data_IF_370043116872
#
_entry.id   IF_370043116872
#
_cell.length_a   1.000
_cell.length_b   1.000
_cell.length_c   1.000
_cell.angle_alpha   90.00
_cell.angle_beta   90.00
_cell.angle_gamma   90.00
#
_symmetry.space_group_name_H-M   'P 1'
#
loop_
_entity.id
_entity.type
_entity.pdbx_description
1 polymer ?
#
# COMPACT_ATOMS: atom_id res chain seq x y z
N UNK A 1 -10.26 -31.95 -19.06
CA UNK A 1 -9.60 -30.99 -19.85
C UNK A 1 -10.28 -29.86 -20.23
N UNK A 2 -9.68 -28.88 -20.18
CA UNK A 2 -10.59 -27.28 -20.44
C UNK A 2 -11.19 -26.28 -19.36
N UNK A 3 -10.36 -25.86 -18.74
CA UNK A 3 -10.54 -24.44 -17.76
C UNK A 3 -9.55 -23.82 -17.71
N UNK A 4 -8.15 -24.48 -17.35
CA UNK A 4 -7.20 -23.69 -16.67
C UNK A 4 -6.44 -23.30 -17.93
N UNK A 5 -6.46 -23.56 -19.10
CA UNK A 5 -5.75 -22.60 -20.00
C UNK A 5 -6.57 -21.45 -20.68
N UNK A 6 -7.17 -21.21 -20.22
CA UNK A 6 -7.95 -20.04 -20.40
C UNK A 6 -7.96 -18.70 -19.89
N UNK A 7 -7.44 -19.09 -18.58
CA UNK A 7 -6.31 -17.88 -17.50
C UNK A 7 -5.22 -17.81 -17.69
N UNK A 8 -4.39 -18.87 -18.32
CA UNK A 8 -2.99 -18.54 -18.86
C UNK A 8 -3.11 -17.88 -20.01
N UNK A 9 -4.23 -17.65 -21.29
CA UNK A 9 -4.10 -17.09 -22.46
C UNK A 9 -4.79 -15.35 -21.99
N UNK A 10 -4.76 -14.77 -20.76
CA UNK A 10 -5.36 -13.92 -20.05
C UNK A 10 -4.43 -12.67 -20.03
N UNK A 11 -2.97 -13.52 -19.59
CA UNK A 11 -1.77 -12.86 -19.29
C UNK A 11 -0.81 -11.87 -20.38
N UNK A 12 -0.86 -12.54 -21.82
CA UNK A 12 -0.66 -12.01 -22.59
C UNK A 12 -1.40 -10.81 -23.08
N UNK A 13 -2.83 -10.97 -23.08
CA UNK A 13 -3.55 -10.28 -24.22
C UNK A 13 -3.32 -8.66 -22.65
N UNK A 14 -3.17 -8.95 -21.70
CA UNK A 14 -2.87 -7.36 -20.85
C UNK A 14 -1.44 -7.22 -21.32
N UNK A 15 -0.95 -7.62 -21.74
CA UNK A 15 0.77 -6.68 -22.24
C UNK A 15 0.39 -6.53 -23.83
N UNK A 16 -0.46 -6.84 -24.53
CA UNK A 16 -0.48 -6.51 -26.09
C UNK A 16 -1.89 -5.30 -26.34
N UNK A 17 -2.57 -4.90 -24.78
CA UNK A 17 -3.14 -3.68 -24.50
C UNK A 17 -2.68 -2.45 -25.20
N UNK A 18 -1.35 -2.48 -24.35
CA UNK A 18 -0.28 -1.28 -24.14
C UNK A 18 0.79 -0.91 -26.13
N UNK A 19 -0.05 -1.78 -27.10
CA UNK A 19 0.94 -1.88 -28.26
C UNK A 19 0.34 -0.68 -29.20
N UNK A 20 -0.69 0.27 -29.06
CA UNK A 20 -1.88 0.68 -30.49
C UNK A 20 -1.77 2.23 -29.78
N UNK A 21 -0.79 3.43 -29.79
CA UNK A 21 -0.85 4.65 -30.94
C UNK A 21 0.80 4.51 -31.14
N UNK A 22 1.13 4.75 -32.67
CA UNK A 22 2.54 5.29 -32.97
C UNK A 22 2.75 6.65 -32.38
N UNK A 23 3.36 6.60 -31.28
CA UNK A 23 3.82 8.18 -30.63
C UNK A 23 5.01 8.54 -31.58
N UNK A 24 5.50 9.89 -32.37
CA UNK A 24 6.58 10.54 -32.42
C UNK A 24 6.85 11.13 -30.99
N UNK A 25 8.41 10.26 -30.99
CA UNK A 25 9.20 10.41 -29.89
C UNK A 25 9.82 12.08 -29.99
N UNK A 26 8.92 13.19 -29.77
CA UNK A 26 9.37 14.44 -28.97
C UNK A 26 9.13 14.18 -27.60
N UNK A 27 10.26 14.49 -26.81
CA UNK A 27 10.37 14.92 -25.70
C UNK A 27 9.66 16.33 -24.99
N UNK A 28 7.92 16.11 -25.76
CA UNK A 28 7.04 17.25 -25.48
C UNK A 28 5.85 16.76 -24.18
N UNK A 29 6.77 16.85 -22.83
CA UNK A 29 5.20 16.76 -22.01
C UNK A 29 4.47 18.12 -22.50
N UNK A 30 3.12 18.35 -21.68
CA UNK A 30 2.53 17.29 -21.88
C UNK A 30 1.61 16.45 -22.60
N UNK A 31 1.61 15.18 -22.51
CA UNK A 31 0.60 14.16 -23.69
C UNK A 31 -0.53 13.60 -23.40
N UNK A 32 -1.45 13.10 -24.20
CA UNK A 32 -2.71 12.74 -24.02
C UNK A 32 -2.68 11.50 -23.00
N UNK A 33 -1.72 11.01 -22.58
CA UNK A 33 -1.32 9.81 -21.33
C UNK A 33 -0.99 10.68 -20.27
N UNK A 34 -0.52 12.15 -19.96
CA UNK A 34 -0.04 12.64 -19.46
C UNK A 34 -0.85 13.08 -18.36
N UNK A 35 -0.93 13.77 -16.56
CA UNK A 35 -2.02 14.15 -16.14
C UNK A 35 -1.65 15.82 -16.76
N UNK A 36 -1.57 16.56 -18.08
CA UNK A 36 -0.88 17.60 -17.79
C UNK A 36 0.20 17.92 -17.26
N UNK A 37 0.88 17.45 -16.81
CA UNK A 37 1.86 17.62 -15.40
C UNK A 37 2.74 17.46 -16.33
N UNK A 38 3.48 18.83 -16.44
CA UNK A 38 5.35 19.03 -16.92
C UNK A 38 6.65 17.90 -16.03
N UNK A 39 5.88 17.40 -14.96
CA UNK A 39 7.01 16.75 -14.34
C UNK A 39 6.74 15.48 -13.99
N UNK A 40 7.37 14.52 -15.38
CA UNK A 40 6.89 13.33 -15.62
C UNK A 40 8.14 12.80 -15.81
N UNK A 41 8.14 11.63 -14.80
CA UNK A 41 9.56 11.07 -14.19
C UNK A 41 9.66 9.60 -15.12
N UNK A 42 10.93 9.36 -15.75
CA UNK A 42 10.77 7.65 -16.45
C UNK A 42 10.45 6.69 -14.88
N UNK A 43 9.66 5.53 -15.24
CA UNK A 43 9.80 4.57 -14.04
C UNK A 43 10.80 4.09 -13.99
N UNK A 44 11.89 4.60 -13.34
CA UNK A 44 13.92 4.22 -13.01
C UNK A 44 13.79 4.34 -11.54
N UNK A 45 14.78 3.44 -11.04
CA UNK A 45 14.99 3.82 -9.43
C UNK A 45 15.54 4.78 -9.00
N UNK A 46 15.81 6.08 -9.58
CA UNK A 46 16.45 7.27 -9.56
C UNK A 46 14.76 8.31 -9.49
N UNK A 47 14.11 7.95 -10.15
CA UNK A 47 13.01 8.80 -9.82
C UNK A 47 12.33 8.01 -8.49
N UNK A 48 12.54 6.74 -7.90
CA UNK A 48 11.71 6.74 -6.22
C UNK A 48 12.33 7.75 -5.12
N UNK A 49 11.07 8.11 -4.49
CA UNK A 49 11.23 9.46 -3.45
C UNK A 49 11.29 8.18 -2.04
N UNK A 50 10.44 7.24 -2.44
CA UNK A 50 10.60 6.22 -0.71
C UNK A 50 10.75 4.99 -1.12
N UNK A 51 11.16 4.57 0.33
CA UNK A 51 11.13 3.23 0.55
C UNK A 51 10.13 2.56 0.10
N UNK A 52 10.35 1.71 -0.48
CA UNK A 52 8.95 0.58 -0.60
C UNK A 52 9.35 -0.81 -0.54
N UNK A 53 11.04 -1.05 -0.29
CA UNK A 53 11.37 -2.63 0.42
C UNK A 53 11.42 -2.68 1.53
N UNK A 54 10.74 -3.80 2.22
CA UNK A 54 11.27 -4.07 3.48
C UNK A 54 11.35 -5.76 4.18
N UNK A 55 11.92 -6.16 5.21
CA UNK A 55 12.29 -7.55 5.81
C UNK A 55 11.32 -7.30 7.03
N UNK A 56 10.69 -8.41 6.74
CA UNK A 56 9.85 -8.16 8.73
C UNK A 56 10.60 -9.33 8.90
N UNK A 57 10.69 -10.06 10.56
CA UNK A 57 10.89 -11.33 11.33
C UNK A 57 10.24 -10.95 12.72
N UNK A 58 9.50 -12.11 12.63
CA UNK A 58 8.67 -12.54 14.07
C UNK A 58 8.38 -13.58 14.45
N UNK A 59 7.97 -13.60 15.80
CA UNK A 59 6.88 -14.87 16.22
C UNK A 59 6.18 -15.07 17.15
N UNK A 60 5.49 -15.62 17.35
CA UNK A 60 4.72 -15.82 18.57
C UNK A 60 4.11 -17.46 18.54
N UNK A 61 2.68 -17.22 19.06
CA UNK A 61 1.84 -18.60 19.71
C UNK A 61 1.18 -19.09 18.37
N UNK A 62 1.10 -20.24 18.16
CA UNK A 62 -0.09 -20.93 17.14
C UNK A 62 -0.60 -21.91 18.16
N UNK A 63 -1.98 -22.12 17.50
CA UNK A 63 -3.22 -23.05 18.44
C UNK A 63 -3.72 -23.24 17.58
N UNK A 64 -4.27 -24.59 17.34
CA UNK A 64 -5.57 -24.93 16.71
C UNK A 64 -7.30 -24.23 16.55
N UNK A 65 -7.59 -23.75 15.91
CA UNK A 65 -8.57 -23.13 16.56
C UNK A 65 -10.37 -23.61 15.78
N UNK A 66 -9.86 -24.36 14.77
CA UNK A 66 -10.90 -25.35 14.06
C UNK A 66 -10.70 -26.46 13.83
N UNK A 67 -10.57 -27.45 14.48
CA UNK A 67 -10.44 -28.66 14.16
C UNK A 67 -10.84 -30.00 15.14
N UNK A 68 -10.29 -31.24 14.78
CA UNK A 68 -10.87 -32.45 15.78
C UNK A 68 -10.00 -32.55 16.67
N UNK A 69 -8.81 -32.58 16.95
CA UNK A 69 -8.05 -32.55 18.11
C UNK A 69 -7.41 -30.85 18.24
N UNK A 70 -7.77 -30.36 19.50
CA UNK A 70 -7.51 -29.18 19.86
C UNK A 70 -6.70 -28.73 20.67
N UNK A 71 -6.03 -27.27 20.51
CA UNK A 71 -5.00 -26.98 21.59
C UNK A 71 -5.58 -26.43 22.95
N UNK A 72 -7.29 -26.04 22.78
CA UNK A 72 -7.88 -25.86 24.20
C UNK A 72 -8.53 -27.30 24.91
N UNK A 73 -7.71 -27.89 25.36
CA UNK A 73 -8.22 -29.06 26.16
C UNK A 73 -8.71 -28.75 27.94
N UNK A 74 -9.79 -29.57 28.57
CA UNK A 74 -9.97 -29.39 29.77
C UNK A 74 -9.24 -28.12 30.76
N UNK A 75 -9.89 -26.93 30.22
CA UNK A 75 -9.06 -25.54 30.59
C UNK A 75 -7.98 -25.30 30.72
N UNK A 76 -7.07 -25.81 29.95
CA UNK A 76 -5.74 -25.63 29.79
C UNK A 76 -5.21 -25.12 27.77
N UNK A 77 -4.57 -24.34 27.62
CA UNK A 77 -3.95 -23.80 26.18
C UNK A 77 -2.59 -24.58 26.44
N UNK A 78 -2.74 -25.42 24.98
CA UNK A 78 -1.32 -26.00 24.66
C UNK A 78 -0.65 -25.17 23.70
N UNK A 79 -0.26 -23.92 23.89
CA UNK A 79 0.84 -23.50 22.99
C UNK A 79 1.56 -23.91 22.01
N UNK A 80 1.46 -23.75 20.66
CA UNK A 80 2.36 -24.33 19.94
C UNK A 80 3.34 -22.89 19.62
N UNK A 81 4.26 -22.76 18.99
CA UNK A 81 4.79 -21.47 18.20
C UNK A 81 4.70 -21.60 16.73
N UNK A 82 4.92 -20.36 16.03
CA UNK A 82 4.83 -19.61 14.85
C UNK A 82 6.21 -18.64 14.76
N UNK A 83 6.97 -18.88 13.73
CA UNK A 83 7.94 -17.88 13.23
C UNK A 83 7.54 -17.63 11.86
N UNK A 84 8.23 -16.10 11.53
CA UNK A 84 8.12 -16.19 10.32
C UNK A 84 9.30 -14.81 9.65
N UNK A 85 9.96 -14.86 8.69
CA UNK A 85 10.67 -13.87 7.93
C UNK A 85 9.96 -13.55 6.25
N UNK A 86 9.59 -12.64 6.39
CA UNK A 86 9.34 -11.80 5.33
C UNK A 86 9.89 -10.65 3.99
N UNK A 87 9.90 -10.93 3.06
CA UNK A 87 9.91 -9.74 2.37
C UNK A 87 9.45 -9.08 1.59
N UNK A 88 9.02 -7.95 2.18
CA UNK A 88 7.61 -6.86 1.44
C UNK A 88 7.79 -5.81 0.36
N UNK A 89 6.98 -5.78 -0.15
CA UNK A 89 7.10 -5.23 -1.12
C UNK A 89 5.71 -3.60 -1.40
N UNK A 90 6.06 -2.74 -0.59
CA UNK A 90 4.96 -1.38 -1.10
C UNK A 90 4.88 -1.30 -2.03
N UNK A 91 3.45 -1.16 -3.31
CA UNK A 91 3.23 -1.17 -4.66
C UNK A 91 2.26 0.50 -4.47
N UNK A 92 1.78 0.55 -3.16
CA UNK A 92 1.12 1.42 -3.49
C UNK A 92 1.42 2.67 -2.02
N UNK A 93 0.51 3.67 -0.83
CA UNK A 93 0.62 4.12 -0.04
C UNK A 93 -0.48 2.65 0.80
N UNK A 94 -1.43 2.36 0.06
CA UNK A 94 -2.40 2.04 0.54
C UNK A 94 -1.92 0.18 0.28
N UNK A 95 -1.42 -0.02 -0.67
CA UNK A 95 -1.44 -1.62 -0.64
C UNK A 95 0.33 -2.07 -0.79
N UNK A 96 0.60 -3.03 -0.52
CA UNK A 96 1.53 -4.11 -0.41
C UNK A 96 1.88 -5.63 -1.10
N UNK A 97 2.76 -6.12 -1.04
CA UNK A 97 3.10 -7.52 -1.52
C UNK A 97 3.92 -8.32 -0.54
N UNK A 98 3.96 -9.35 -0.29
CA UNK A 98 5.15 -9.73 0.45
C UNK A 98 5.42 -11.39 0.14
N UNK A 99 6.50 -11.76 0.00
CA UNK A 99 6.78 -13.33 -0.24
C UNK A 99 7.13 -13.54 1.45
N UNK A 100 6.51 -14.64 1.90
CA UNK A 100 6.40 -14.89 3.62
C UNK A 100 7.49 -16.73 3.55
N UNK A 101 8.21 -16.70 4.24
CA UNK A 101 8.28 -18.37 4.64
C UNK A 101 8.32 -18.31 6.10
N UNK A 102 7.01 -19.07 6.79
CA UNK A 102 6.79 -19.29 8.10
C UNK A 102 7.33 -20.90 8.70
N UNK A 103 7.48 -21.25 9.87
CA UNK A 103 7.54 -22.36 10.33
C UNK A 103 7.38 -22.31 11.70
N UNK A 104 6.60 -23.65 12.33
CA UNK A 104 5.97 -23.58 13.36
C UNK A 104 5.57 -25.02 14.02
N UNK A 105 5.25 -25.05 14.79
CA UNK A 105 4.67 -26.43 16.02
C UNK A 105 3.33 -25.78 16.35
N UNK A 106 2.14 -27.06 16.49
CA UNK A 106 0.78 -26.91 17.00
C UNK A 106 1.16 -28.00 17.94
N UNK A 107 0.45 -27.55 18.75
CA UNK A 107 0.15 -28.62 20.15
C UNK A 107 -1.63 -28.93 20.29
N UNK A 108 -1.80 -29.91 20.06
CA UNK A 108 -3.64 -30.65 20.71
C UNK A 108 -3.80 -31.83 21.16
N UNK A 109 -5.16 -31.95 21.35
CA UNK A 109 -5.63 -32.97 22.25
C UNK A 109 -6.96 -33.15 21.95
N UNK A 110 -7.28 -34.35 22.23
CA UNK A 110 -8.89 -34.89 21.88
C UNK A 110 -8.92 -36.04 22.18
N UNK A 111 -10.60 -36.38 22.00
CA UNK A 111 -10.96 -38.06 22.98
C UNK A 111 -11.53 -38.65 21.80
N UNK A 112 -10.95 -39.39 21.26
CA UNK A 112 -12.04 -40.25 20.16
C UNK A 112 -13.33 -40.56 20.49
N UNK A 113 -13.93 -40.51 19.60
CA UNK A 113 -15.86 -41.45 19.72
C UNK A 113 -15.55 -42.36 19.59
N UNK A 114 -17.07 -42.70 20.46
CA UNK A 114 -17.27 -44.36 20.89
C UNK A 114 -16.31 -45.05 21.96
N UNK A 115 -16.82 -46.26 22.29
CA UNK A 115 -16.03 -47.41 23.21
C UNK A 115 -14.55 -47.18 22.94
N UNK A 116 -13.85 -47.00 21.72
CA UNK A 116 -12.34 -46.56 21.91
C UNK A 116 -11.75 -45.85 22.74
N UNK A 117 -12.56 -44.69 22.54
CA UNK A 117 -12.24 -43.05 23.20
C UNK A 117 -12.19 -43.45 25.11
N UNK A 118 -12.46 -44.89 25.45
CA UNK A 118 -12.34 -45.08 26.73
C UNK A 118 -11.01 -45.59 26.99
N UNK A 119 -10.58 -45.79 25.91
CA UNK A 119 -9.43 -47.31 26.17
C UNK A 119 -8.17 -46.60 25.62
N UNK A 120 -7.99 -45.57 24.38
CA UNK A 120 -7.39 -44.71 23.80
C UNK A 120 -7.18 -43.64 24.70
N UNK A 121 -8.54 -42.91 25.94
CA UNK A 121 -7.87 -41.72 26.34
C UNK A 121 -7.63 -40.75 25.80
N UNK A 122 -7.08 -39.96 26.50
CA UNK A 122 -6.55 -38.51 25.91
C UNK A 122 -5.43 -38.74 24.87
N UNK A 123 -5.80 -38.53 23.13
CA UNK A 123 -4.29 -38.14 22.62
C UNK A 123 -4.35 -36.76 22.38
N UNK A 124 -2.86 -37.37 22.18
CA UNK A 124 -1.62 -35.93 22.34
C UNK A 124 -0.99 -35.65 21.01
N UNK A 125 -1.66 -34.86 20.06
CA UNK A 125 -1.15 -34.81 18.70
C UNK A 125 0.02 -33.35 18.50
N UNK A 126 0.99 -33.63 17.59
CA UNK A 126 1.83 -32.36 17.61
C UNK A 126 1.72 -32.38 16.19
N UNK A 127 1.87 -31.38 15.11
CA UNK A 127 1.68 -30.66 13.95
C UNK A 127 3.23 -29.82 13.44
N UNK A 128 4.35 -30.10 13.30
CA UNK A 128 5.61 -29.62 13.08
C UNK A 128 4.93 -28.71 11.56
N UNK A 129 4.84 -27.74 11.08
CA UNK A 129 4.81 -27.10 9.25
C UNK A 129 5.52 -26.30 9.69
N UNK A 130 6.12 -26.45 7.87
CA UNK A 130 6.67 -24.97 7.12
C UNK A 130 5.79 -24.60 5.56
N UNK A 131 5.75 -23.24 5.51
CA UNK A 131 5.07 -23.08 5.08
C UNK A 131 5.67 -21.25 3.78
N UNK A 132 5.55 -21.65 2.46
CA UNK A 132 5.91 -20.29 1.44
C UNK A 132 4.72 -19.76 1.09
N UNK A 133 4.45 -18.58 1.14
CA UNK A 133 3.36 -17.98 0.73
C UNK A 133 3.53 -16.73 0.08
N UNK A 134 2.99 -16.21 -0.59
CA UNK A 134 2.13 -14.72 -1.19
C UNK A 134 1.12 -13.98 -0.61
N UNK A 135 1.45 -12.99 -0.14
CA UNK A 135 0.73 -12.06 1.20
C UNK A 135 0.48 -11.12 0.66
N UNK A 136 -0.67 -10.73 0.24
CA UNK A 136 -1.21 -9.43 -0.09
C UNK A 136 -1.65 -8.22 1.68
N UNK A 137 -1.26 -7.58 1.44
CA UNK A 137 -0.96 -6.24 2.53
C UNK A 137 -1.84 -5.08 2.36
N UNK A 138 -3.24 -4.62 2.61
CA UNK A 138 -3.57 -3.50 2.75
C UNK A 138 -3.62 -2.95 4.10
N UNK A 139 -3.17 -1.38 3.41
CA UNK A 139 -3.31 -0.58 4.84
C UNK A 139 -4.54 0.35 5.02
N UNK A 140 -5.34 0.04 5.68
CA UNK A 140 -6.21 0.32 6.16
C UNK A 140 -6.49 1.63 6.40
N UNK A 141 -5.76 2.59 7.37
CA UNK A 141 -5.18 3.36 8.07
C UNK A 141 -5.36 4.64 6.72
N UNK A 142 -4.13 4.56 5.82
CA UNK A 142 -4.03 5.00 5.10
C UNK A 142 -5.23 5.08 3.75
N UNK A 143 -5.96 3.86 3.58
CA UNK A 143 -7.12 3.65 2.79
C UNK A 143 -8.32 4.63 3.15
N UNK A 144 -8.97 4.31 4.73
CA UNK A 144 -9.72 4.84 5.10
C UNK A 144 -9.07 6.77 5.92
N UNK A 145 -8.25 6.81 5.48
CA UNK A 145 -7.45 8.15 5.81
C UNK A 145 -8.49 9.95 5.77
N UNK A 146 -9.08 10.63 6.80
CA UNK A 146 -10.11 11.63 6.33
C UNK A 146 -8.64 12.53 6.20
N UNK A 147 -9.41 13.22 4.70
CA UNK A 147 -8.88 14.08 4.16
C UNK A 147 -8.91 15.64 5.50
N UNK A 148 -9.18 15.75 6.18
CA UNK A 148 -9.20 16.62 7.01
C UNK A 148 -8.15 16.65 8.40
N UNK A 149 -7.57 15.26 8.26
CA UNK A 149 -6.86 15.24 9.33
C UNK A 149 -5.31 15.39 8.98
N UNK A 150 -4.56 16.35 9.71
CA UNK A 150 -3.32 16.38 9.10
C UNK A 150 -2.30 15.63 10.01
N UNK A 151 -2.94 14.93 11.44
CA UNK A 151 -2.13 14.56 12.16
C UNK A 151 -1.12 13.19 11.89
N UNK A 152 0.11 13.11 12.08
CA UNK A 152 1.05 12.00 11.58
C UNK A 152 0.13 10.91 12.56
N UNK A 153 0.44 10.03 11.91
CA UNK A 153 0.24 8.41 12.95
C UNK A 153 1.32 8.09 12.80
N UNK A 154 1.53 7.04 14.02
CA UNK A 154 2.28 6.31 13.84
C UNK A 154 2.06 4.98 13.98
N UNK A 155 0.30 4.48 14.54
CA UNK A 155 0.05 3.29 14.30
C UNK A 155 -0.69 3.21 12.99
N UNK A 156 -0.58 2.02 12.41
CA UNK A 156 -1.59 1.64 11.28
C UNK A 156 -2.38 0.02 11.35
N UNK A 157 -3.84 0.05 10.93
CA UNK A 157 -4.14 -1.28 11.34
C UNK A 157 -4.23 -1.75 9.32
N UNK A 158 -3.38 -3.10 9.95
CA UNK A 158 -3.58 -3.51 8.08
C UNK A 158 -4.58 -4.70 8.25
N UNK A 159 -4.45 -5.15 6.94
CA UNK A 159 -5.43 -6.48 6.65
C UNK A 159 -4.56 -7.48 5.44
N UNK A 160 -4.50 -8.56 6.01
CA UNK A 160 -3.72 -9.90 5.10
C UNK A 160 -4.80 -11.09 4.27
N UNK A 161 -4.08 -10.68 3.50
CA UNK A 161 -4.61 -12.38 2.80
C UNK A 161 -3.86 -12.81 1.96
N UNK A 162 -3.89 -14.06 1.91
CA UNK A 162 -2.67 -14.74 1.31
C UNK A 162 -2.66 -16.47 0.70
N UNK A 163 -2.04 -16.53 0.06
CA UNK A 163 -2.30 -18.05 -0.55
C UNK A 163 -0.99 -18.86 -0.72
N UNK A 164 -0.60 -19.67 -0.26
CA UNK A 164 0.74 -20.74 -0.47
C UNK A 164 0.83 -22.24 -0.45
N UNK A 165 1.44 -22.71 -0.39
CA UNK A 165 1.82 -24.39 0.38
C UNK A 165 2.37 -24.74 1.22
N UNK A 166 2.05 -25.65 2.08
CA UNK A 166 2.54 -26.17 3.16
C UNK A 166 2.82 -27.40 3.19
N UNK A 167 3.91 -28.11 3.82
CA UNK A 167 4.29 -28.90 4.41
C UNK A 167 4.17 -29.14 6.01
N UNK A 168 3.66 -30.07 6.58
CA UNK A 168 3.63 -30.60 7.57
C UNK A 168 3.66 -32.23 7.96
N UNK A 169 4.33 -32.35 9.20
CA UNK A 169 4.46 -33.55 10.31
C UNK A 169 3.91 -33.74 11.11
N UNK A 170 3.19 -34.39 11.29
CA UNK A 170 1.85 -34.74 12.49
C UNK A 170 2.53 -36.20 13.24
N UNK A 171 2.26 -36.12 14.56
CA UNK A 171 2.21 -37.03 15.31
C UNK A 171 1.36 -37.29 16.39
N UNK A 172 0.76 -38.18 16.19
CA UNK A 172 -0.28 -38.50 17.30
C UNK A 172 -0.14 -39.75 18.02
N UNK A 173 -0.19 -39.65 19.84
CA UNK A 173 -0.13 -40.41 20.82
C UNK A 173 -1.10 -40.90 21.48
N UNK A 174 -1.61 -41.92 21.66
CA UNK A 174 -2.61 -42.24 22.87
C UNK A 174 -2.54 -43.47 23.70
N UNK A 175 -3.54 -44.31 24.69
CA UNK A 175 -3.03 -44.97 25.21
C UNK A 175 -3.25 -46.31 24.82
N UNK A 176 -4.05 -46.11 23.89
CA UNK A 176 -4.30 -48.21 23.10
C UNK A 176 -3.32 -48.19 22.07
N UNK A 177 -3.77 -47.81 20.40
CA UNK A 177 -3.06 -47.81 19.26
C UNK A 177 -1.86 -47.37 19.03
N UNK A 178 -2.11 -45.77 19.15
CA UNK A 178 -1.28 -45.09 19.42
C UNK A 178 0.01 -44.80 19.75
N UNK A 179 0.67 -46.07 20.28
CA UNK A 179 1.54 -45.42 21.07
C UNK A 179 2.98 -46.72 21.02
N UNK A 180 4.02 -46.11 21.79
CA UNK A 180 5.42 -47.01 22.06
C UNK A 180 4.82 -48.35 22.88
N UNK A 181 5.14 -49.58 22.12
CA UNK A 181 4.77 -50.86 23.01
C UNK A 181 5.56 -51.53 21.92
N UNK A 182 5.69 -52.55 23.10
CA UNK A 182 6.37 -54.21 22.60
C UNK A 182 6.02 -54.96 22.73
N UNK A 183 4.69 -54.79 23.59
CA UNK A 183 3.77 -56.24 23.59
C UNK A 183 2.28 -55.47 24.25
N UNK A 184 1.49 -55.49 22.85
CA UNK A 184 1.33 -56.02 22.10
C UNK A 184 2.35 -54.74 20.80
N UNK A 185 2.95 -54.87 19.59
CA UNK A 185 3.72 -54.12 19.18
C UNK A 185 3.11 -53.18 18.36
N UNK A 186 3.41 -52.00 19.38
CA UNK A 186 2.83 -50.26 18.60
C UNK A 186 3.33 -48.81 18.39
N UNK A 187 2.88 -48.36 17.60
CA UNK A 187 3.99 -46.85 17.05
C UNK A 187 2.69 -45.80 16.80
N UNK A 188 3.39 -44.39 17.56
CA UNK A 188 3.00 -43.24 17.14
C UNK A 188 2.02 -43.29 15.84
N UNK A 189 0.87 -42.94 15.42
CA UNK A 189 0.51 -42.56 13.94
C UNK A 189 1.31 -41.22 13.90
N UNK A 190 1.71 -41.17 12.61
CA UNK A 190 2.97 -40.09 12.16
C UNK A 190 2.10 -40.14 11.00
N UNK A 191 1.77 -38.98 10.27
CA UNK A 191 1.33 -38.39 9.30
C UNK A 191 2.01 -37.33 8.41
N UNK A 192 2.87 -37.51 7.09
CA UNK A 192 3.59 -36.56 6.48
C UNK A 192 3.19 -35.94 5.01
N UNK A 193 2.71 -34.87 4.69
CA UNK A 193 2.27 -33.86 3.71
C UNK A 193 3.43 -33.36 3.16
N UNK A 194 3.94 -33.77 2.24
CA UNK A 194 4.91 -32.64 1.34
C UNK A 194 4.38 -31.75 0.73
N UNK A 195 5.25 -30.43 0.75
CA UNK A 195 5.38 -29.69 -0.03
C UNK A 195 4.98 -29.64 -1.52
N UNK A 196 3.96 -29.75 -2.02
CA UNK A 196 3.47 -29.75 -3.02
C UNK A 196 2.52 -29.19 -4.03
N UNK A 197 1.90 -29.22 -5.28
CA UNK A 197 0.45 -28.31 -5.75
C UNK A 197 -0.72 -28.98 -4.63
N UNK A 198 -0.76 -29.75 -4.21
CA UNK A 198 -2.02 -30.21 -3.73
C UNK A 198 -2.15 -30.05 -1.98
N UNK A 199 -0.75 -29.60 -1.23
CA UNK A 199 -0.64 -28.84 -0.06
C UNK A 199 -1.08 -27.42 -0.15
N UNK A 200 -1.89 -27.04 -0.84
CA UNK A 200 -2.63 -25.37 -1.13
C UNK A 200 -3.32 -24.87 0.03
N UNK A 201 -2.73 -23.73 0.61
CA UNK A 201 -3.76 -23.27 1.49
C UNK A 201 -3.92 -22.04 2.03
N UNK A 202 -4.82 -21.08 2.67
CA UNK A 202 -5.19 -20.02 2.44
C UNK A 202 -4.95 -19.12 3.99
N UNK A 203 -4.35 -18.16 4.26
CA UNK A 203 -4.50 -17.42 5.05
C UNK A 203 -5.05 -15.83 5.11
N UNK A 204 -5.76 -15.36 5.70
CA UNK A 204 -6.57 -13.91 6.00
C UNK A 204 -6.11 -13.64 7.64
N UNK A 205 -5.77 -12.05 7.82
CA UNK A 205 -5.59 -11.90 9.46
C UNK A 205 -5.63 -10.58 9.37
N UNK A 206 -5.06 -10.02 10.44
CA UNK A 206 -4.89 -8.38 10.44
C UNK A 206 -4.02 -8.25 11.27
N UNK A 207 -3.06 -7.06 10.98
CA UNK A 207 -1.94 -6.39 11.75
C UNK A 207 -2.14 -5.04 12.45
N UNK A 208 -1.23 -4.60 13.75
CA UNK A 208 -1.41 -3.61 14.09
C UNK A 208 0.10 -3.20 14.07
N UNK A 209 0.60 -2.29 12.82
CA UNK A 209 2.00 -1.87 12.65
C UNK A 209 2.15 -0.35 13.57
N UNK A 210 3.13 -0.69 14.36
CA UNK A 210 3.87 1.11 14.59
C UNK A 210 5.25 1.37 14.13
N UNK A 211 5.17 2.58 13.65
CA UNK A 211 6.45 3.35 13.24
C UNK A 211 6.80 3.88 14.41
N UNK A 212 8.40 3.00 14.50
CA UNK A 212 9.34 3.65 15.77
C UNK A 212 10.75 4.50 15.04
N UNK A 213 11.11 4.05 13.26
CA UNK A 213 11.92 5.02 12.94
C UNK A 213 11.73 5.01 11.92
N UNK A 214 12.76 6.27 10.93
CA UNK A 214 12.82 5.94 9.46
C UNK A 214 13.15 4.48 9.11
N UNK A 215 14.02 3.47 10.04
CA UNK A 215 13.95 2.09 9.32
C UNK A 215 13.65 1.14 10.20
N UNK A 216 12.82 1.46 10.89
CA UNK A 216 12.41 0.27 12.15
C UNK A 216 10.67 0.46 11.98
N UNK A 217 10.26 -0.94 11.53
CA UNK A 217 8.39 -0.87 12.22
C UNK A 217 8.98 -2.18 13.51
N UNK A 218 7.42 -2.05 14.16
CA UNK A 218 6.81 -2.98 14.84
C UNK A 218 5.99 -3.94 14.51
N UNK A 219 5.35 -4.81 14.75
CA UNK A 219 4.07 -5.29 14.01
C UNK A 219 3.53 -6.27 15.13
N UNK A 220 2.38 -6.23 15.27
CA UNK A 220 1.29 -7.35 15.85
C UNK A 220 0.47 -7.97 14.57
N UNK A 221 0.87 -9.48 15.00
CA UNK A 221 0.43 -9.50 13.37
C UNK A 221 -0.80 -10.99 14.03
N UNK A 222 -2.05 -10.96 13.30
CA UNK A 222 -2.69 -12.52 13.67
C UNK A 222 -3.60 -12.73 12.13
N UNK A 223 -2.96 -14.10 12.25
CA UNK A 223 -3.26 -14.68 10.94
C UNK A 223 -3.74 -15.97 11.10
N UNK A 224 -5.01 -15.97 10.66
CA UNK A 224 -5.79 -17.71 10.86
C UNK A 224 -5.62 -18.14 9.24
N UNK A 225 -5.29 -19.24 9.82
CA UNK A 225 -4.68 -20.18 8.20
C UNK A 225 -5.71 -21.22 7.97
N UNK A 226 -6.14 -21.33 7.19
CA UNK A 226 -7.01 -22.84 6.62
C UNK A 226 -5.85 -23.76 5.74
N UNK A 227 -5.96 -24.65 6.20
CA UNK A 227 -5.02 -26.10 5.63
C UNK A 227 -5.73 -26.38 4.57
N UNK A 228 -6.59 -26.80 4.51
CA UNK A 228 -7.97 -27.39 3.65
C UNK A 228 -7.60 -28.54 3.73
N UNK A 229 -7.12 -29.41 4.64
CA UNK A 229 -6.51 -30.68 4.95
C UNK A 229 -7.04 -31.21 6.38
N UNK A 230 -7.64 -32.24 6.37
CA UNK A 230 -8.05 -33.34 8.05
C UNK A 230 -7.38 -33.84 8.78
N UNK A 231 -6.15 -33.98 7.99
CA UNK A 231 -4.90 -34.71 8.63
C UNK A 231 -3.76 -33.33 9.32
N UNK A 232 -4.08 -32.12 8.99
CA UNK A 232 -3.24 -31.10 9.84
C UNK A 232 -3.36 -31.36 11.05
N UNK A 233 -4.46 -31.49 11.82
CA UNK A 233 -4.22 -31.74 13.14
C UNK A 233 -3.92 -32.95 13.93
N UNK A 234 -3.72 -34.12 13.10
CA UNK A 234 -3.04 -34.95 13.34
C UNK A 234 -4.12 -36.11 13.78
N UNK A 235 -5.32 -35.85 13.65
CA UNK A 235 -6.32 -37.04 14.11
C UNK A 235 -6.17 -38.63 13.28
N UNK A 236 -6.26 -38.71 12.05
CA UNK A 236 -5.79 -39.78 11.30
C UNK A 236 -6.07 -39.42 9.85
N UNK A 237 -5.87 -40.10 9.10
CA UNK A 237 -5.90 -40.52 7.56
C UNK A 237 -7.29 -39.91 7.73
N UNK A 238 -7.59 -39.58 6.25
CA UNK A 238 -8.80 -38.75 5.68
C UNK A 238 -9.18 -39.43 4.50
N UNK A 239 -9.32 -41.10 4.74
CA UNK A 239 -10.28 -42.50 3.95
C UNK A 239 -11.03 -42.50 4.40
N UNK A 240 -12.05 -42.56 3.37
CA UNK A 240 -13.53 -42.95 3.44
C UNK A 240 -14.02 -43.95 4.78
N UNK A 241 -13.23 -45.17 4.60
CA UNK A 241 -13.26 -45.26 5.95
C UNK A 241 -12.91 -45.13 7.35
N UNK A 242 -12.03 -43.87 7.23
CA UNK A 242 -12.05 -43.16 8.73
C UNK A 242 -13.25 -42.22 9.14
N UNK A 243 -14.13 -42.03 8.43
CA UNK A 243 -15.45 -41.48 8.48
C UNK A 243 -16.55 -42.48 8.68
N UNK A 244 -16.38 -43.82 8.33
CA UNK A 244 -17.38 -44.67 9.10
C UNK A 244 -17.65 -45.12 10.33
N UNK A 245 -18.54 -44.80 11.25
CA UNK A 245 -18.52 -45.79 12.62
C UNK A 245 -18.13 -46.71 12.70
N UNK A 246 -18.62 -47.87 11.52
CA UNK A 246 -18.78 -49.32 11.37
C UNK A 246 -17.35 -50.25 11.23
N UNK A 247 -16.59 -48.62 10.93
CA UNK A 247 -14.91 -49.25 10.44
C UNK A 247 -14.18 -49.52 11.40
N UNK A 248 -12.81 -50.24 11.32
CA UNK A 248 -12.18 -50.86 12.36
C UNK A 248 -10.96 -49.54 12.52
N UNK A 249 -11.20 -48.57 11.99
CA UNK A 249 -9.93 -47.46 12.22
C UNK A 249 -10.43 -46.13 13.43
N UNK A 250 -9.38 -45.90 13.78
CA UNK A 250 -9.48 -44.78 14.59
C UNK A 250 -10.65 -43.54 14.30
N UNK A 251 -11.11 -42.58 14.94
CA UNK A 251 -12.28 -41.71 14.70
C UNK A 251 -11.98 -40.70 15.72
N UNK A 252 -10.78 -39.83 15.27
CA UNK A 252 -10.29 -38.74 15.39
C UNK A 252 -10.74 -37.44 15.18
N UNK A 253 -10.85 -38.07 13.51
CA UNK A 253 -11.03 -36.81 12.05
C UNK A 253 -12.57 -37.32 12.31
N UNK A 254 -13.85 -37.63 13.05
CA UNK A 254 -15.31 -37.76 13.10
C UNK A 254 -15.72 -36.17 14.57
N UNK A 255 -14.57 -36.04 15.11
CA UNK A 255 -15.26 -34.88 16.43
C UNK A 255 -15.95 -33.52 15.78
N UNK A 256 -15.10 -33.50 14.65
CA UNK A 256 -15.85 -32.35 13.50
C UNK A 256 -15.72 -32.96 12.09
N UNK A 257 -17.27 -32.22 11.99
CA UNK A 257 -17.56 -32.25 10.92
C UNK A 257 -17.15 -31.54 9.41
N UNK A 258 -16.47 -30.38 9.91
CA UNK A 258 -15.48 -29.73 8.75
C UNK A 258 -14.38 -30.87 8.71
N UNK A 259 -13.69 -30.54 7.23
CA UNK A 259 -12.57 -31.67 6.86
C UNK A 259 -11.57 -30.55 6.38
N UNK A 260 -11.46 -29.93 7.36
CA UNK A 260 -10.24 -28.74 6.96
C UNK A 260 -9.51 -28.17 8.60
N UNK A 261 -8.76 -28.66 8.87
CA UNK A 261 -8.10 -28.12 10.24
C UNK A 261 -7.27 -26.66 9.91
N UNK A 262 -7.77 -25.78 10.62
CA UNK A 262 -7.37 -24.62 10.87
C UNK A 262 -6.59 -23.62 12.40
N UNK A 263 -5.48 -23.40 12.03
CA UNK A 263 -5.03 -22.86 12.85
C UNK A 263 -5.17 -21.24 13.22
N UNK A 264 -4.95 -20.73 14.79
CA UNK A 264 -4.56 -19.02 14.73
C UNK A 264 -3.08 -19.05 15.11
N UNK A 265 -2.59 -18.28 14.53
CA UNK A 265 -1.03 -17.24 14.93
C UNK A 265 -0.93 -16.36 15.43
N UNK A 266 -0.53 -16.05 16.23
CA UNK A 266 -0.27 -14.30 17.33
C UNK A 266 1.12 -14.61 17.58
N UNK A 267 1.43 -13.24 16.21
CA UNK A 267 2.65 -13.12 16.63
C UNK A 267 3.30 -11.78 16.53
N UNK A 268 4.76 -11.40 17.44
CA UNK A 268 5.37 -9.92 17.24
C UNK A 268 6.18 -10.17 16.50
N UNK A 269 6.53 -9.34 15.49
CA UNK A 269 7.55 -8.99 14.61
C UNK A 269 7.83 -7.60 14.61
N UNK A 270 9.12 -7.57 13.95
CA UNK A 270 9.96 -6.10 13.19
C UNK A 270 10.31 -6.37 12.50
N UNK A 271 10.26 -5.02 11.24
CA UNK A 271 9.95 -4.79 9.89
C UNK A 271 10.95 -3.76 9.33
N UNK A 272 12.27 -3.71 8.99
CA UNK A 272 13.80 -3.53 8.08
C UNK A 272 13.19 -2.88 7.21
N UNK A 273 13.15 -1.20 7.18
CA UNK A 273 12.73 -0.44 5.79
C UNK A 273 14.07 -0.04 5.15
N UNK A 274 14.17 -1.06 3.89
CA UNK A 274 15.41 -0.96 3.09
C UNK A 274 15.08 0.23 2.07
N UNK A 275 16.53 0.63 1.97
CA UNK A 275 16.56 2.06 0.90
C UNK A 275 17.14 3.55 1.73
N UNK A 276 17.56 4.30 1.04
CA UNK A 276 18.22 5.16 1.44
C UNK A 276 17.09 6.45 1.66
N UNK A 277 15.86 6.30 0.91
CA UNK A 277 15.30 7.49 1.00
C UNK A 277 14.50 7.81 2.56
N UNK A 278 14.16 8.85 2.83
CA UNK A 278 14.06 9.39 4.57
C UNK A 278 12.75 8.78 4.53
N UNK A 279 12.00 8.50 4.34
CA UNK A 279 10.62 7.75 4.08
C UNK A 279 10.09 6.58 3.66
N UNK A 280 9.14 5.77 4.08
CA UNK A 280 8.85 4.27 3.40
C UNK A 280 7.51 5.08 3.71
N UNK A 281 6.79 4.78 2.05
CA UNK A 281 5.54 4.26 1.35
C UNK A 281 4.56 4.21 2.05
N UNK A 282 4.26 3.16 2.68
CA UNK A 282 3.47 3.21 3.65
C UNK A 282 2.83 4.19 4.74
N UNK A 283 3.55 4.82 5.10
CA UNK A 283 3.66 5.68 5.99
C UNK A 283 3.54 7.50 5.24
N UNK A 284 3.68 7.39 4.31
CA UNK A 284 3.30 8.82 3.96
C UNK A 284 2.10 9.06 2.96
N UNK A 285 1.23 10.20 3.47
CA UNK A 285 0.28 10.91 2.86
C UNK A 285 0.31 11.11 1.34
N UNK A 286 -0.67 10.53 0.17
CA UNK A 286 -0.66 11.21 -0.86
C UNK A 286 -0.95 12.40 -1.32
N UNK A 287 -1.43 12.75 -0.22
CA UNK A 287 -2.55 14.19 -0.37
C UNK A 287 -1.26 15.47 0.09
N UNK A 288 -0.11 15.62 1.16
CA UNK A 288 0.61 16.03 1.56
C UNK A 288 1.31 16.96 1.01
N UNK A 289 1.84 16.68 -0.19
CA UNK A 289 2.47 16.82 -1.57
C UNK A 289 1.28 18.28 -1.98
N UNK A 290 0.26 17.81 -2.38
CA UNK A 290 -1.07 18.62 -3.06
C UNK A 290 -0.95 19.51 -1.67
N UNK A 291 -1.52 19.29 -0.74
CA UNK A 291 -1.58 20.66 0.44
C UNK A 291 -0.21 21.45 0.46
N UNK A 292 0.93 20.79 0.75
CA UNK A 292 2.16 22.02 0.27
C UNK A 292 2.18 22.96 -0.67
N UNK A 293 2.00 22.33 -1.80
CA UNK A 293 1.68 23.16 -2.67
C UNK A 293 0.63 24.07 -2.47
N UNK A 294 -0.68 24.10 -2.62
CA UNK A 294 -1.43 24.83 -2.46
C UNK A 294 -1.14 25.89 -1.49
N UNK A 295 -0.90 25.66 -0.48
CA UNK A 295 -0.67 26.17 0.64
C UNK A 295 0.74 27.64 0.01
N UNK A 296 1.80 26.87 -0.21
CA UNK A 296 3.12 27.78 -1.20
C UNK A 296 2.41 28.58 -1.93
N UNK A 297 1.29 28.16 -3.03
CA UNK A 297 0.76 29.25 -4.15
C UNK A 297 -0.18 30.31 -3.27
N UNK A 298 -0.81 30.07 -1.99
CA UNK A 298 -1.46 30.62 -1.49
C UNK A 298 -1.14 31.68 -0.41
N UNK A 299 0.06 31.27 0.06
CA UNK A 299 0.84 32.66 0.65
C UNK A 299 2.11 32.84 -0.34
N UNK A 300 2.52 32.54 -1.65
CA UNK A 300 2.99 33.43 -2.60
C UNK A 300 2.30 35.03 -2.99
N UNK A 301 2.83 35.81 -1.64
CA UNK A 301 2.29 37.11 -2.57
C UNK A 301 2.46 37.27 -4.12
N UNK A 302 1.60 37.80 -4.58
CA UNK A 302 1.47 38.14 -5.91
C UNK A 302 1.82 39.52 -5.58
N UNK A 303 3.96 39.10 -6.35
CA UNK A 303 4.35 40.31 -6.15
C UNK A 303 3.91 41.05 -7.34
N UNK A 304 2.93 42.02 -7.45
CA UNK A 304 2.59 42.78 -8.09
C UNK A 304 3.77 43.58 -8.88
N UNK A 305 4.11 43.25 -9.87
CA UNK A 305 5.05 43.97 -10.23
C UNK A 305 4.70 45.05 -11.26
N UNK A 306 4.51 46.29 -10.00
CA UNK A 306 4.04 47.95 -10.80
C UNK A 306 5.52 48.38 -11.49
N UNK A 307 4.83 48.89 -12.61
CA UNK A 307 5.83 49.33 -13.60
C UNK A 307 7.29 48.39 -14.40
N UNK A 308 7.06 47.14 -14.75
CA UNK A 308 7.50 45.92 -15.31
C UNK A 308 8.75 46.37 -16.35
N UNK A 309 7.83 47.43 -17.23
CA UNK A 309 8.68 48.03 -17.89
C UNK A 309 9.59 49.33 -18.40
N UNK A 310 9.42 49.49 -16.67
CA UNK A 310 9.49 51.08 -16.43
C UNK A 310 8.91 52.24 -16.47
N UNK A 311 9.40 53.53 -16.98
CA UNK A 311 8.92 54.73 -17.56
C UNK A 311 10.42 55.18 -18.04
N UNK A 312 10.33 55.23 -19.27
CA UNK A 312 11.46 55.23 -20.23
C UNK A 312 11.80 57.07 -20.76
N UNK A 313 10.91 57.66 -20.74
CA UNK A 313 10.93 58.95 -20.82
C UNK A 313 10.44 59.88 -19.48
N UNK A 314 10.52 59.34 -18.31
CA UNK A 314 10.37 59.78 -17.50
C UNK A 314 9.34 61.08 -16.80
N UNK A 315 8.14 60.53 -17.71
CA UNK A 315 7.06 61.93 -17.79
C UNK A 315 6.23 61.34 -16.49
N UNK A 316 6.11 60.14 -15.57
CA UNK A 316 5.53 59.74 -14.22
C UNK A 316 4.61 58.72 -14.45
N UNK A 317 4.65 58.13 -15.53
CA UNK A 317 3.46 57.24 -16.24
C UNK A 317 4.85 55.94 -16.42
N UNK A 318 3.94 54.86 -15.85
CA UNK A 318 5.02 53.72 -16.21
C UNK A 318 4.28 52.83 -18.14
N UNK A 319 5.51 52.61 -18.57
CA UNK A 319 5.56 52.27 -19.68
C UNK A 319 4.42 51.03 -20.14
N UNK A 320 4.03 50.48 -18.98
CA UNK A 320 3.14 49.37 -19.30
C UNK A 320 1.34 49.79 -18.86
N UNK A 321 1.17 50.94 -18.91
CA UNK A 321 -0.30 52.05 -19.24
C UNK A 321 -0.34 53.41 -19.44
N UNK A 322 1.39 53.54 -19.82
CA UNK A 322 1.76 55.10 -20.98
C UNK A 322 1.42 54.29 -22.33
N UNK A 323 0.63 55.71 -22.82
CA UNK A 323 -0.04 55.60 -23.98
C UNK A 323 0.88 56.66 -25.13
N UNK A 324 1.86 57.44 -24.68
CA UNK A 324 2.32 58.07 -25.05
C UNK A 324 3.94 57.85 -24.99
N UNK A 325 4.52 56.52 -25.29
CA UNK A 325 6.13 56.09 -24.41
C UNK A 325 7.65 56.90 -24.76
N UNK A 326 7.49 58.11 -25.47
CA UNK A 326 8.21 58.87 -25.89
C UNK A 326 7.77 60.92 -25.72
N UNK A 327 6.91 60.43 -24.40
CA UNK A 327 6.75 62.19 -24.05
C UNK A 327 7.59 63.29 -24.03
N UNK A 328 7.70 64.67 -24.60
CA UNK A 328 8.64 65.32 -24.36
C UNK A 328 9.19 65.24 -22.89
N UNK A 329 10.11 65.77 -22.26
CA UNK A 329 10.97 66.00 -21.05
C UNK A 329 10.27 67.68 -20.81
N UNK A 330 9.85 67.31 -19.70
CA UNK A 330 9.11 68.50 -19.46
C UNK A 330 7.50 68.91 -19.43
N UNK A 331 7.46 68.30 -20.30
CA UNK A 331 5.86 68.17 -20.35
C UNK A 331 4.80 67.58 -19.33
N UNK A 332 3.36 68.87 -19.59
CA UNK A 332 2.71 67.38 -18.44
C UNK A 332 1.71 66.71 -18.64
N UNK A 333 1.78 66.12 -18.06
CA UNK A 333 0.94 64.88 -18.71
C UNK A 333 -0.45 64.29 -18.12
N UNK A 334 -1.15 63.66 -18.76
CA UNK A 334 -2.38 63.03 -18.15
C UNK A 334 -2.28 61.58 -16.77
N UNK A 335 -3.34 60.96 -16.77
CA UNK A 335 -2.90 60.09 -15.72
C UNK A 335 -2.93 58.54 -17.00
N UNK A 336 -2.59 58.92 -18.41
CA UNK A 336 -2.60 57.96 -19.55
C UNK A 336 -1.28 58.39 -19.98
N UNK A 337 -0.33 59.32 -19.59
CA UNK A 337 1.15 60.03 -20.07
C UNK A 337 1.11 60.33 -21.08
N UNK A 338 -0.16 60.83 -21.69
CA UNK A 338 -0.33 61.67 -23.21
C UNK A 338 -0.27 63.11 -22.16
N UNK A 339 0.52 64.06 -22.98
CA UNK A 339 1.06 65.26 -22.77
C UNK A 339 -0.22 65.79 -23.00
N UNK A 340 -0.02 67.15 -22.30
CA UNK A 340 -2.04 67.58 -22.48
C UNK A 340 -1.58 69.41 -23.34
N UNK A 341 -2.63 68.86 -24.19
CA UNK A 341 -3.21 70.24 -25.14
C UNK A 341 -4.58 70.73 -24.65
N UNK A 342 -4.67 71.87 -23.95
CA UNK A 342 -5.66 72.10 -22.77
C UNK A 342 -7.02 72.94 -24.23
N UNK A 343 -6.16 73.28 -25.50
CA UNK A 343 -7.36 74.07 -26.70
C UNK A 343 -7.58 72.92 -27.93
N UNK A 344 -7.10 72.26 -27.81
CA UNK A 344 -7.23 71.12 -28.76
C UNK A 344 -6.38 71.31 -30.12
N UNK A 345 -5.75 72.11 -30.20
CA UNK A 345 -5.53 72.62 -31.40
C UNK A 345 -4.13 71.95 -32.06
N UNK A 346 -3.84 70.72 -31.21
CA UNK A 346 -2.45 70.02 -31.67
C UNK A 346 -1.36 70.17 -31.45
N UNK A 347 -1.02 71.00 -30.56
CA UNK A 347 0.12 72.01 -29.95
C UNK A 347 0.40 71.45 -28.38
N UNK A 348 1.22 70.59 -28.22
CA UNK A 348 1.10 70.72 -26.30
C UNK A 348 1.40 71.87 -25.99
N UNK A 349 0.48 71.40 -24.67
CA UNK A 349 0.79 72.83 -23.64
C UNK A 349 2.18 73.62 -23.46
N UNK A 350 3.30 72.48 -23.66
CA UNK A 350 4.60 72.85 -23.16
C UNK A 350 5.08 74.08 -24.27
N UNK A 351 4.83 73.35 -25.74
CA UNK A 351 5.32 74.22 -26.79
C UNK A 351 4.40 75.25 -27.59
N UNK A 352 2.86 75.30 -26.96
CA UNK A 352 2.06 76.33 -27.00
C UNK A 352 2.04 78.04 -25.91
N UNK A 353 2.25 79.04 -26.65
CA UNK A 353 2.05 80.45 -26.50
C UNK A 353 1.10 80.77 -25.53
N UNK A 354 0.11 80.11 -26.07
CA UNK A 354 -1.82 80.51 -25.92
C UNK A 354 -2.52 79.37 -25.62
N UNK A 355 -1.77 78.85 -24.66
CA UNK A 355 -2.42 77.33 -24.16
C UNK A 355 -4.16 76.80 -23.77
N UNK A 356 -4.90 78.16 -23.92
CA UNK A 356 -6.43 78.40 -24.20
C UNK A 356 -6.93 78.94 -25.33
N UNK A 357 -6.71 79.00 -25.77
CA UNK A 357 -6.93 79.37 -27.50
C UNK A 357 -6.42 78.86 -29.00
N UNK A 358 -7.12 77.93 -29.46
CA UNK A 358 -6.60 77.60 -30.80
C UNK A 358 -5.69 78.05 -31.16
N UNK A 359 -4.92 78.31 -31.79
CA UNK A 359 -3.81 78.26 -32.86
C UNK A 359 -3.33 77.22 -34.16
N UNK A 360 -2.35 77.38 -34.90
CA UNK A 360 -1.73 77.18 -35.66
C UNK A 360 -0.16 76.46 -35.09
N UNK A 361 0.28 75.63 -35.84
CA UNK A 361 1.72 75.22 -35.11
C UNK A 361 2.52 75.82 -35.89
N UNK A 362 2.34 76.83 -36.97
CA UNK A 362 3.36 77.54 -37.32
C UNK A 362 3.50 78.88 -36.79
N UNK A 363 2.56 79.14 -35.76
CA UNK A 363 2.63 80.60 -34.88
C UNK A 363 2.42 80.08 -33.55
N UNK A 364 3.11 78.86 -32.79
CA UNK A 364 3.39 78.43 -31.70
C UNK A 364 1.84 78.36 -30.78
N UNK A 365 1.25 77.67 -31.64
CA UNK A 365 -0.67 77.39 -30.57
C UNK A 365 -1.21 78.58 -30.68
N UNK A 366 -0.81 79.62 -31.00
CA UNK A 366 -1.45 81.02 -31.04
C UNK A 366 -2.15 81.68 -32.23
N UNK A 367 -3.36 81.94 -32.19
CA UNK A 367 -4.22 82.35 -33.23
C UNK A 367 -3.31 83.14 -34.03
N UNK A 368 -3.57 83.30 -35.38
CA UNK A 368 -3.11 84.48 -35.88
C UNK A 368 -4.33 85.40 -36.42
N UNK A 369 -4.45 86.68 -35.85
CA UNK A 369 -5.20 88.09 -36.11
C UNK A 369 -6.40 87.76 -36.91
#
# INVERSE_FOLDING_TARGET
MKLGLLLLAALPIATYAQDSISLNPTNEYPNTFSSGSANVQKFDNKARRFRDWSVSVGGGAAFMATSDLTSFYGKKINLGYNSYVSLDKQISHTFGLSLAYQKGETNQKGVQLGPRGKTAGVGEAKTKYDQIALIGDVNFSNLLRRVDNYSHYRWALHGYGGIGFMSFNTSLHDNDEFRWSNSPKRVPLFIEQKMDISSFYYQVGAGLKYNVSKLIDIEARAMYIISGDDEFDGGGWAGPADYDLTSGNSKYNMINDKRSDNMLTVNLGVSFKLGKQMSHLAWHDPLQEVYYRTNVLDNTANELVVCEKGDNDNDGVCDDWDRELNTPAGARVDGAGVALDMDLDGVIDLYDKCVTVPGSPDNNGCPIN
#
